data_IF_950604474413
#
_entry.id   IF_950604474413
#
_cell.length_a   1.000
_cell.length_b   1.000
_cell.length_c   1.000
_cell.angle_alpha   90.00
_cell.angle_beta   90.00
_cell.angle_gamma   90.00
#
_symmetry.space_group_name_H-M   'P 1'
#
loop_
_entity.id
_entity.type
_entity.pdbx_description
1 polymer ?
#
# COMPACT_ATOMS: atom_id res chain seq x y z
N UNK A 1 21.97 -9.27 13.15
CA UNK A 1 21.63 -8.20 14.17
C UNK A 1 20.20 -6.96 13.52
N UNK A 2 19.44 -6.92 14.07
CA UNK A 2 18.36 -5.87 13.79
C UNK A 2 19.03 -4.86 14.69
N UNK A 3 18.49 -3.92 14.10
CA UNK A 3 18.54 -2.50 14.70
C UNK A 3 18.28 -2.28 15.84
N UNK A 4 19.24 -1.74 16.62
CA UNK A 4 18.86 -1.23 18.22
C UNK A 4 18.17 -0.15 18.73
N UNK A 5 16.87 -0.05 19.16
CA UNK A 5 16.33 1.21 19.63
C UNK A 5 15.98 1.62 20.91
N UNK A 6 15.50 2.57 21.23
CA UNK A 6 15.32 2.73 23.11
C UNK A 6 14.30 3.68 22.40
N UNK A 7 13.16 3.61 24.01
CA UNK A 7 12.11 4.44 23.69
C UNK A 7 11.95 5.46 23.28
N UNK A 8 13.22 6.57 23.27
CA UNK A 8 13.36 7.36 22.94
C UNK A 8 13.54 7.56 21.32
N UNK A 9 13.59 6.32 20.64
CA UNK A 9 13.69 6.43 19.25
C UNK A 9 12.02 5.96 19.11
N UNK A 10 10.75 5.95 19.55
CA UNK A 10 9.79 5.85 19.41
C UNK A 10 8.77 6.92 19.43
N UNK A 11 8.31 7.25 18.31
CA UNK A 11 7.34 8.20 18.38
C UNK A 11 5.93 8.15 17.86
N UNK A 12 4.73 8.41 18.81
CA UNK A 12 3.75 7.85 18.75
C UNK A 12 2.88 9.14 17.98
N UNK A 13 2.19 8.72 16.98
CA UNK A 13 1.14 9.68 16.39
C UNK A 13 -0.70 9.62 16.58
N UNK A 14 -1.23 10.43 15.96
CA UNK A 14 -2.58 10.20 15.97
C UNK A 14 -2.97 9.69 14.33
N UNK A 15 -2.95 8.10 14.60
CA UNK A 15 -2.90 7.89 13.36
C UNK A 15 -1.39 7.85 12.06
N UNK A 16 -1.79 6.42 11.76
CA UNK A 16 -0.16 6.85 10.35
C UNK A 16 -0.44 7.63 9.57
N UNK A 17 -1.33 7.81 9.05
CA UNK A 17 -1.51 9.85 8.50
C UNK A 17 -1.14 10.57 8.77
N UNK A 18 -1.10 10.93 10.26
CA UNK A 18 -0.45 11.81 10.72
C UNK A 18 1.24 11.81 10.56
N UNK A 19 1.51 10.52 11.52
CA UNK A 19 3.17 10.25 11.10
C UNK A 19 3.52 10.32 9.58
N UNK A 20 3.01 10.09 8.66
CA UNK A 20 3.04 10.08 7.19
C UNK A 20 3.18 11.95 6.66
N UNK A 21 2.36 12.07 7.05
CA UNK A 21 2.31 13.98 7.35
C UNK A 21 3.43 14.71 7.02
N UNK A 22 3.59 14.07 8.82
CA UNK A 22 4.67 15.01 9.69
C UNK A 22 6.11 14.91 8.93
N UNK A 23 6.54 13.13 8.72
CA UNK A 23 7.77 12.80 7.96
C UNK A 23 7.87 13.59 6.86
N UNK A 24 6.79 13.76 5.91
CA UNK A 24 6.81 14.54 4.46
C UNK A 24 7.20 16.60 4.61
N UNK A 25 6.23 16.93 6.38
CA UNK A 25 6.37 18.19 5.87
C UNK A 25 7.97 18.39 7.10
N UNK A 26 8.27 17.57 7.36
CA UNK A 26 9.87 17.77 7.66
C UNK A 26 10.80 17.19 6.77
N UNK A 27 11.02 17.43 5.72
CA UNK A 27 11.98 16.88 5.06
C UNK A 27 12.24 18.58 4.19
N UNK A 28 13.28 18.49 3.89
CA UNK A 28 14.10 20.06 3.59
C UNK A 28 12.72 20.40 1.49
N UNK A 29 12.52 21.30 1.15
CA UNK A 29 11.89 21.75 0.06
C UNK A 29 11.76 21.37 -1.13
N UNK A 30 13.33 20.83 -1.14
CA UNK A 30 14.49 20.36 -2.64
C UNK A 30 14.58 19.39 -2.38
N UNK A 31 14.25 18.40 -1.20
CA UNK A 31 14.10 16.96 -0.86
C UNK A 31 12.82 16.21 -1.50
N UNK A 32 13.69 14.70 -1.88
CA UNK A 32 12.25 13.87 -2.65
C UNK A 32 12.40 12.64 -2.00
N UNK A 33 11.18 12.26 -1.74
CA UNK A 33 11.07 10.46 -1.44
C UNK A 33 10.36 9.73 -2.51
N UNK A 34 11.61 9.23 -3.02
CA UNK A 34 10.80 7.90 -4.14
C UNK A 34 10.03 6.71 -3.56
N UNK A 35 8.94 6.58 -4.16
CA UNK A 35 8.13 5.39 -3.81
C UNK A 35 7.81 4.14 -4.93
N UNK A 36 7.22 3.30 -4.52
CA UNK A 36 7.00 2.26 -5.45
C UNK A 36 5.79 2.80 -6.26
N UNK A 37 5.58 2.13 -7.35
CA UNK A 37 4.44 2.93 -8.34
C UNK A 37 3.89 1.04 -8.66
N UNK A 38 2.59 1.06 -8.49
CA UNK A 38 1.36 1.54 -7.50
C UNK A 38 1.86 1.65 -6.24
N UNK A 39 1.68 3.00 -5.57
CA UNK A 39 1.52 3.55 -4.05
C UNK A 39 0.32 4.17 -3.28
N UNK A 40 0.17 3.60 -1.92
CA UNK A 40 -1.18 4.21 -1.81
C UNK A 40 -0.86 5.22 -1.04
N UNK A 41 -2.02 5.87 -1.36
CA UNK A 41 -2.19 7.29 -1.72
C UNK A 41 -1.98 8.45 -0.63
N UNK A 42 -1.70 7.91 0.25
CA UNK A 42 -1.17 9.00 1.53
C UNK A 42 0.04 9.57 1.64
N UNK A 43 0.86 8.20 1.10
CA UNK A 43 2.45 8.59 0.15
C UNK A 43 2.27 9.43 -0.23
N UNK A 44 1.82 8.93 -1.44
CA UNK A 44 1.46 9.66 -2.36
C UNK A 44 0.78 11.46 -2.85
N UNK A 45 -0.08 11.63 -1.61
CA UNK A 45 -0.19 12.55 -1.52
C UNK A 45 0.08 13.60 -0.78
N UNK A 46 0.98 13.21 0.41
CA UNK A 46 1.62 13.47 1.25
C UNK A 46 3.15 14.10 0.39
N UNK A 47 3.92 13.77 -0.65
CA UNK A 47 4.70 13.86 -1.36
C UNK A 47 4.66 14.70 -2.24
N UNK A 48 3.08 14.86 -3.24
CA UNK A 48 2.73 16.22 -3.79
C UNK A 48 2.55 17.40 -3.32
N UNK A 49 2.14 17.35 -1.77
CA UNK A 49 1.95 18.39 -1.31
C UNK A 49 3.04 18.88 -0.30
N UNK A 50 4.11 18.26 -0.04
CA UNK A 50 5.11 18.82 -0.19
C UNK A 50 6.05 19.58 -0.98
N UNK A 51 6.35 18.42 -2.53
CA UNK A 51 6.98 19.00 -3.33
C UNK A 51 6.28 19.77 -4.25
N UNK A 52 4.94 20.32 -4.14
CA UNK A 52 4.32 20.54 -5.34
C UNK A 52 4.30 20.24 -6.81
N UNK A 53 5.18 18.94 -7.10
CA UNK A 53 5.08 18.28 -7.93
C UNK A 53 4.80 16.96 -8.15
N UNK A 54 4.79 16.42 -9.54
CA UNK A 54 4.23 14.53 -9.25
C UNK A 54 5.77 14.15 -8.56
N UNK A 55 5.45 12.75 -7.91
CA UNK A 55 6.39 11.75 -6.86
C UNK A 55 7.66 11.67 -8.49
N UNK A 56 8.02 11.20 -7.26
CA UNK A 56 9.27 10.03 -8.15
C UNK A 56 8.94 9.01 -7.73
N UNK A 57 8.54 7.97 -8.69
CA UNK A 57 8.52 6.56 -8.60
C UNK A 57 9.30 5.16 -8.95
N UNK A 58 9.35 4.48 -8.39
CA UNK A 58 10.09 2.94 -9.21
C UNK A 58 8.96 2.11 -9.87
N UNK A 59 8.87 1.18 -10.24
CA UNK A 59 8.06 0.47 -10.93
C UNK A 59 7.94 -1.39 -10.46
N UNK A 60 6.28 -1.39 -9.59
CA UNK A 60 6.17 -2.66 -9.57
C UNK A 60 5.45 -3.95 -10.30
N UNK A 61 6.56 -4.54 -10.84
CA UNK A 61 6.12 -5.40 -12.08
C UNK A 61 5.28 -6.01 -11.97
N UNK A 62 3.97 -6.16 -12.91
CA UNK A 62 2.65 -7.41 -12.30
C UNK A 62 2.56 -8.00 -13.44
N UNK A 63 3.98 -8.40 -14.42
CA UNK A 63 4.09 -9.39 -15.37
C UNK A 63 5.44 -10.30 -14.74
N UNK A 64 5.71 -10.14 -13.55
CA UNK A 64 6.62 -10.72 -12.57
C UNK A 64 6.06 -10.45 -11.29
N UNK A 65 5.10 -10.83 -11.07
CA UNK A 65 4.78 -11.09 -9.88
C UNK A 65 4.75 -9.61 -8.44
N UNK A 66 4.62 -8.56 -9.27
CA UNK A 66 5.07 -7.00 -8.68
C UNK A 66 6.20 -7.00 -8.11
N UNK A 67 6.96 -7.70 -8.43
CA UNK A 67 8.86 -7.86 -8.00
C UNK A 67 9.37 -5.92 -8.53
N UNK A 68 9.95 -5.30 -7.41
CA UNK A 68 10.46 -3.84 -7.70
C UNK A 68 11.44 -4.13 -8.76
N UNK A 69 11.17 -2.82 -9.97
CA UNK A 69 12.10 -2.54 -10.74
C UNK A 69 13.65 -1.90 -9.83
N UNK A 70 14.39 -2.89 -9.23
CA UNK A 70 15.59 -2.67 -8.77
C UNK A 70 16.67 -1.51 -9.55
N UNK A 71 16.54 -2.01 -10.96
CA UNK A 71 17.19 -1.01 -11.81
C UNK A 71 17.11 0.38 -11.70
N UNK A 72 15.78 0.83 -12.21
CA UNK A 72 15.27 1.75 -12.54
C UNK A 72 15.02 2.12 -10.81
N UNK A 73 14.94 1.64 -10.00
CA UNK A 73 15.21 2.55 -8.62
C UNK A 73 16.53 2.74 -8.87
N UNK A 74 17.53 2.36 -8.81
CA UNK A 74 19.10 2.72 -8.63
C UNK A 74 19.18 3.87 -9.67
N UNK A 75 19.05 3.91 -10.84
CA UNK A 75 19.00 4.83 -11.96
C UNK A 75 18.65 5.98 -11.43
N UNK A 76 17.21 5.94 -10.77
CA UNK A 76 16.67 7.55 -10.31
C UNK A 76 16.99 7.82 -9.34
N UNK A 77 17.73 7.23 -8.07
CA UNK A 77 18.33 7.86 -7.24
C UNK A 77 20.09 8.07 -7.37
N UNK A 78 20.30 7.59 -8.35
CA UNK A 78 21.89 8.21 -8.97
C UNK A 78 21.72 9.13 -9.80
N UNK A 79 20.62 9.55 -10.33
CA UNK A 79 20.53 10.67 -11.55
C UNK A 79 19.97 11.78 -11.29
N UNK A 80 19.31 11.44 -9.54
CA UNK A 80 18.29 12.64 -8.93
C UNK A 80 18.72 13.41 -7.74
N UNK A 81 20.17 14.07 -7.50
CA UNK A 81 20.12 14.26 -6.04
C UNK A 81 19.27 14.91 -5.21
N UNK A 82 18.08 14.94 -5.76
CA UNK A 82 16.87 15.63 -4.94
C UNK A 82 16.70 14.38 -3.94
N UNK A 83 16.70 13.42 -4.35
CA UNK A 83 15.81 12.11 -4.26
C UNK A 83 17.25 11.57 -2.91
N UNK A 84 16.79 11.76 -1.77
CA UNK A 84 16.92 11.54 -0.24
C UNK A 84 16.28 10.73 0.46
N UNK A 85 15.66 10.27 0.27
CA UNK A 85 14.91 8.87 0.89
C UNK A 85 14.40 7.84 -0.13
N UNK A 86 14.08 6.01 0.32
CA UNK A 86 13.35 5.25 -0.52
C UNK A 86 11.86 5.02 0.34
N UNK A 87 10.87 5.05 -0.14
CA UNK A 87 10.02 4.63 0.33
C UNK A 87 10.09 3.02 -0.15
N UNK A 88 8.96 1.90 1.14
CA UNK A 88 8.89 0.63 1.02
C UNK A 88 7.28 0.52 1.71
N UNK A 89 6.56 -0.21 1.16
CA UNK A 89 5.31 -0.31 1.83
C UNK A 89 5.50 -1.91 1.75
N UNK A 90 5.24 -2.91 3.25
CA UNK A 90 5.68 -4.09 3.68
C UNK A 90 4.78 -5.23 4.44
N UNK A 91 3.92 -5.55 4.15
CA UNK A 91 3.09 -5.85 3.01
C UNK A 91 2.64 -5.02 2.43
N UNK A 92 2.50 -5.28 0.79
CA UNK A 92 2.20 -3.50 0.08
C UNK A 92 0.54 -3.62 -0.16
N UNK A 93 -0.12 -2.27 -0.37
CA UNK A 93 -0.74 -1.68 -0.45
C UNK A 93 -0.63 -0.69 -2.01
N UNK A 94 -1.12 -1.04 -3.28
CA UNK A 94 -2.13 -2.20 -3.09
C UNK A 94 -2.38 -3.16 -3.57
N UNK A 95 -1.05 -3.64 -3.86
CA UNK A 95 -0.56 -5.13 -4.53
C UNK A 95 -0.81 -6.67 -3.78
N UNK A 96 -0.51 -6.45 -2.45
CA UNK A 96 -0.25 -7.13 -1.34
C UNK A 96 1.07 -8.43 -1.64
N UNK A 97 1.94 -7.56 -2.52
CA UNK A 97 3.39 -8.25 -2.42
C UNK A 97 4.03 -8.43 -0.90
N UNK A 98 4.70 -9.35 -0.81
CA UNK A 98 5.24 -9.18 0.42
C UNK A 98 7.00 -9.27 0.04
N UNK A 99 7.59 -8.65 0.21
CA UNK A 99 8.75 -8.26 -0.31
C UNK A 99 9.74 -9.41 0.15
N UNK A 100 10.79 -10.44 -0.32
CA UNK A 100 11.66 -11.05 0.08
C UNK A 100 12.72 -10.29 0.65
N UNK A 101 13.47 -10.97 1.73
CA UNK A 101 14.54 -10.38 2.26
C UNK A 101 15.39 -10.04 1.48
N UNK A 102 15.90 -10.48 0.36
CA UNK A 102 17.31 -10.82 -0.58
C UNK A 102 16.55 -8.88 -1.33
N UNK A 103 15.60 -8.97 -1.26
CA UNK A 103 15.24 -7.44 -1.92
C UNK A 103 15.12 -6.34 -1.28
N UNK A 104 14.48 -6.59 -0.29
CA UNK A 104 14.97 -5.12 0.48
C UNK A 104 16.62 -5.03 1.00
N UNK A 105 17.20 -5.88 1.69
CA UNK A 105 18.36 -5.88 1.46
C UNK A 105 19.37 -5.09 0.09
N UNK A 106 18.98 -5.46 -0.88
CA UNK A 106 19.06 -4.77 -2.32
C UNK A 106 18.90 -3.45 -1.97
N UNK A 107 18.02 -3.24 -1.82
CA UNK A 107 17.45 -1.72 -1.46
C UNK A 107 18.28 -0.74 -0.58
N UNK A 108 18.42 -1.68 0.51
CA UNK A 108 19.02 -0.69 1.74
C UNK A 108 20.77 -0.57 1.00
N UNK A 109 20.78 -1.63 0.61
CA UNK A 109 22.59 -1.70 -0.28
C UNK A 109 22.28 -0.10 -1.30
N UNK A 110 21.41 -0.26 -1.89
CA UNK A 110 21.15 0.97 -3.31
C UNK A 110 21.14 2.29 -1.92
N UNK A 111 20.27 1.95 -1.26
CA UNK A 111 20.75 3.34 0.23
C UNK A 111 21.54 3.81 0.69
N UNK A 112 22.47 2.76 1.01
CA UNK A 112 23.96 3.16 1.14
C UNK A 112 24.40 4.13 0.68
N UNK A 113 24.31 3.32 -0.66
CA UNK A 113 25.38 3.47 -1.86
C UNK A 113 25.18 4.88 -2.01
N UNK A 114 24.07 5.53 -2.24
CA UNK A 114 23.64 7.03 -2.55
C UNK A 114 23.13 7.96 -1.45
N UNK A 115 23.92 7.59 -0.42
CA UNK A 115 23.29 8.40 1.02
C UNK A 115 21.88 8.51 1.12
N UNK A 116 21.18 7.66 0.68
CA UNK A 116 19.42 7.93 1.19
C UNK A 116 19.14 7.06 2.23
N UNK A 117 18.40 7.59 2.96
CA UNK A 117 17.40 7.09 3.95
C UNK A 117 16.46 5.93 3.42
N UNK A 118 15.89 4.59 4.06
CA UNK A 118 14.73 4.15 4.21
C UNK A 118 13.28 4.37 4.76
N UNK A 119 12.42 4.48 4.30
CA UNK A 119 11.33 4.68 5.15
C UNK A 119 10.37 3.21 4.60
N UNK A 120 10.22 2.46 5.87
CA UNK A 120 9.17 0.99 5.72
C UNK A 120 7.97 1.16 6.29
N UNK A 121 6.65 1.48 5.20
CA UNK A 121 5.25 1.26 6.13
C UNK A 121 5.46 0.11 6.46
N UNK A 122 5.03 -0.88 7.47
CA UNK A 122 4.96 -1.87 8.09
C UNK A 122 4.08 -1.75 8.77
N UNK A 123 2.72 -1.18 8.41
CA UNK A 123 1.29 -1.69 8.88
C UNK A 123 0.52 -2.76 8.83
N UNK A 124 0.78 -3.54 7.85
CA UNK A 124 0.54 -4.92 7.92
C UNK A 124 1.61 -6.33 7.98
N UNK A 125 2.37 -5.62 8.95
CA UNK A 125 3.54 -6.82 9.07
C UNK A 125 3.22 -7.91 9.50
N UNK A 126 2.05 -8.15 10.07
CA UNK A 126 1.78 -9.62 10.49
C UNK A 126 0.46 -10.30 9.57
N UNK A 127 -0.01 -9.33 8.85
CA UNK A 127 -1.08 -10.10 7.67
C UNK A 127 -0.27 -10.47 6.68
N UNK A 128 0.06 -11.89 6.57
CA UNK A 128 0.80 -12.80 5.53
C UNK A 128 0.63 -14.15 5.72
N UNK A 129 1.03 -14.58 4.54
CA UNK A 129 -0.14 -15.45 4.10
C UNK A 129 0.35 -16.83 3.43
N UNK A 130 0.30 -17.66 2.60
CA UNK A 130 0.65 -18.64 1.88
C UNK A 130 2.30 -19.33 2.25
N UNK A 131 2.38 -19.76 3.57
CA UNK A 131 3.34 -19.54 4.18
C UNK A 131 4.78 -18.74 4.11
N UNK A 132 4.37 -17.28 3.55
CA UNK A 132 5.26 -16.25 3.69
C UNK A 132 5.53 -15.97 5.09
N UNK A 133 6.88 -15.09 5.50
CA UNK A 133 6.71 -14.08 6.55
C UNK A 133 7.65 -12.36 5.75
N UNK A 134 6.94 -11.87 6.97
CA UNK A 134 7.21 -10.28 6.45
C UNK A 134 8.95 -10.43 6.81
N UNK A 135 9.65 -9.82 6.18
CA UNK A 135 11.32 -9.34 7.28
C UNK A 135 10.87 -7.78 7.41
N UNK A 136 11.42 -7.07 8.59
CA UNK A 136 10.63 -5.74 8.88
C UNK A 136 12.60 -5.22 8.22
N UNK A 137 12.64 -3.66 8.17
CA UNK A 137 13.43 -2.65 7.80
C UNK A 137 14.27 -3.10 9.26
N UNK A 138 13.77 -3.06 10.41
CA UNK A 138 15.06 -3.29 11.49
C UNK A 138 15.71 -4.36 11.31
N UNK A 139 15.66 -5.58 10.65
CA UNK A 139 16.27 -6.88 10.61
C UNK A 139 17.47 -6.97 9.53
N UNK A 140 17.29 -5.70 8.29
CA UNK A 140 17.98 -5.62 7.25
C UNK A 140 18.61 -4.31 7.01
N UNK A 141 18.30 -3.28 8.05
CA UNK A 141 18.64 -2.28 7.97
C UNK A 141 20.41 -1.70 8.13
N UNK A 142 20.92 -2.53 8.69
CA UNK A 142 22.47 -2.70 8.87
C UNK A 142 22.22 -0.70 9.62
N UNK A 143 23.67 -0.23 8.62
CA UNK A 143 24.25 1.38 9.71
C UNK A 143 23.34 2.46 8.60
N UNK A 144 22.43 1.98 7.60
CA UNK A 144 21.59 2.95 7.36
C UNK A 144 20.56 3.60 8.10
N UNK A 145 20.77 5.13 7.79
CA UNK A 145 19.49 5.79 8.87
C UNK A 145 17.74 5.23 8.09
N UNK A 146 17.12 5.32 8.69
CA UNK A 146 15.81 4.88 8.89
C UNK A 146 14.50 4.89 9.67
N UNK A 147 13.42 4.83 8.99
CA UNK A 147 12.30 4.59 9.77
C UNK A 147 11.07 3.96 9.39
N UNK A 148 10.52 2.94 10.44
CA UNK A 148 9.91 2.08 10.02
C UNK A 148 8.64 2.99 10.73
N UNK A 149 7.21 2.62 9.74
CA UNK A 149 6.33 3.13 10.22
C UNK A 149 5.39 1.99 10.91
N UNK A 150 4.46 2.16 11.94
CA UNK A 150 3.39 0.94 12.47
C UNK A 150 2.28 1.62 12.93
N UNK A 151 1.18 0.80 12.90
CA UNK A 151 0.01 0.96 13.71
C UNK A 151 -0.58 0.02 13.71
N UNK A 152 -2.05 0.32 14.82
CA UNK A 152 -3.24 -0.49 14.98
C UNK A 152 -4.41 -0.37 14.21
N UNK A 153 -4.51 0.36 13.26
CA UNK A 153 -5.48 0.14 12.16
C UNK A 153 -5.68 -1.05 11.69
N UNK A 154 -4.44 -1.94 11.46
CA UNK A 154 -4.98 -2.79 10.36
C UNK A 154 -5.00 -4.10 10.79
N UNK A 155 -3.77 -4.61 11.98
CA UNK A 155 -3.58 -5.67 12.73
C UNK A 155 -4.76 -5.80 13.95
N UNK A 156 -4.93 -5.20 14.31
CA UNK A 156 -5.60 -4.78 15.75
C UNK A 156 -7.09 -4.45 14.82
N UNK A 157 -7.54 -4.02 14.01
CA UNK A 157 -8.96 -3.52 13.27
C UNK A 157 -9.18 -2.52 13.96
N UNK A 158 -8.07 -1.49 14.63
CA UNK A 158 -8.57 -0.26 15.53
C UNK A 158 -8.88 1.26 14.95
N UNK A 159 -8.64 1.27 13.53
CA UNK A 159 -8.37 2.36 12.71
C UNK A 159 -9.12 3.79 13.31
N UNK A 160 -10.37 3.63 14.10
CA UNK A 160 -11.05 4.45 14.85
C UNK A 160 -9.93 5.27 16.16
N UNK A 161 -9.17 4.13 16.91
CA UNK A 161 -8.36 4.82 18.10
C UNK A 161 -7.44 5.82 17.73
N UNK A 162 -6.74 5.95 16.55
CA UNK A 162 -6.40 6.90 15.74
C UNK A 162 -4.91 6.70 16.26
N UNK A 163 -4.16 5.71 16.51
CA UNK A 163 -2.90 5.09 16.67
C UNK A 163 -2.25 4.42 16.28
N UNK A 164 -0.86 5.03 15.24
CA UNK A 164 0.12 4.88 14.92
C UNK A 164 1.75 4.96 15.40
N UNK A 165 2.67 4.97 14.89
CA UNK A 165 3.87 5.08 15.49
C UNK A 165 5.00 5.16 14.72
N UNK A 166 6.20 5.72 14.84
CA UNK A 166 7.80 5.49 13.89
C UNK A 166 8.69 5.07 14.66
N UNK A 167 9.38 3.71 14.37
CA UNK A 167 10.71 3.92 14.38
C UNK A 167 12.18 4.51 13.85
N UNK A 168 12.18 4.96 14.52
CA UNK A 168 13.20 5.63 14.02
C UNK A 168 15.28 4.87 14.33
N UNK A 169 15.65 4.88 13.68
CA UNK A 169 16.73 3.81 13.31
C UNK A 169 17.88 4.74 13.14
N UNK A 170 19.01 4.40 13.68
CA UNK A 170 20.77 4.78 12.96
C UNK A 170 20.53 6.52 13.31
N UNK A 171 19.59 7.25 13.62
CA UNK A 171 19.91 8.51 13.68
C UNK A 171 21.32 9.26 14.12
N UNK A 172 22.03 8.60 14.82
CA UNK A 172 23.29 8.87 15.58
C UNK A 172 24.49 8.93 14.60
N UNK A 173 24.26 8.36 13.67
CA UNK A 173 25.10 7.83 12.46
C UNK A 173 24.97 9.12 11.37
N UNK A 174 24.33 9.16 10.91
CA UNK A 174 23.97 10.88 10.38
C UNK A 174 23.89 11.94 10.50
N UNK A 175 24.27 12.97 10.75
CA UNK A 175 23.94 14.23 11.23
C UNK A 175 22.47 14.71 10.59
N UNK A 176 23.00 14.92 9.08
CA UNK A 176 21.30 15.51 8.25
C UNK A 176 20.12 14.91 8.34
N UNK A 177 20.23 12.88 8.48
CA UNK A 177 19.32 12.63 9.04
C UNK A 177 18.83 12.98 10.49
N UNK A 178 19.79 13.00 11.64
CA UNK A 178 19.49 13.18 13.00
C UNK A 178 18.48 14.84 13.07
N UNK A 179 19.27 15.66 12.19
CA UNK A 179 18.06 16.94 12.32
C UNK A 179 17.01 16.62 11.39
N UNK A 180 16.84 15.77 10.61
CA UNK A 180 15.41 15.54 10.16
C UNK A 180 14.76 14.92 11.13
N UNK A 181 15.11 13.80 11.97
CA UNK A 181 14.39 13.11 13.12
C UNK A 181 13.95 13.83 14.11
N UNK A 182 14.65 15.31 14.25
CA UNK A 182 14.46 15.98 15.41
C UNK A 182 13.46 16.97 14.90
N UNK A 183 13.29 17.64 13.85
CA UNK A 183 12.17 18.45 12.88
C UNK A 183 10.83 17.37 13.59
N UNK A 184 10.78 16.27 13.23
CA UNK A 184 9.77 15.21 13.26
C UNK A 184 8.81 15.37 14.73
N UNK A 185 10.22 15.58 15.70
CA UNK A 185 9.67 15.36 17.02
C UNK A 185 9.41 16.78 17.43
N UNK A 186 9.97 17.25 17.23
CA UNK A 186 9.72 19.41 17.21
C UNK A 186 8.47 19.33 16.77
N UNK A 187 8.22 19.07 15.44
CA UNK A 187 6.66 18.84 15.19
C UNK A 187 5.64 18.41 15.99
N UNK A 188 5.88 17.07 16.41
CA UNK A 188 4.90 16.44 17.33
C UNK A 188 4.84 16.97 18.29
N UNK A 189 6.11 18.14 19.38
CA UNK A 189 5.53 18.41 20.54
C UNK A 189 4.84 20.00 20.46
N UNK A 190 4.68 20.45 19.12
CA UNK A 190 3.34 21.26 19.18
C UNK A 190 1.80 21.01 18.96
N UNK A 191 2.02 19.56 18.99
CA UNK A 191 0.75 19.09 19.56
C UNK A 191 0.03 18.40 20.68
N UNK A 192 1.34 18.85 21.69
CA UNK A 192 1.15 18.64 22.75
C UNK A 192 1.30 16.97 23.73
N UNK A 193 -0.20 16.34 23.26
CA UNK A 193 -0.32 14.74 23.44
C UNK A 193 -0.91 13.95 22.02
N UNK A 194 -0.22 12.85 22.11
CA UNK A 194 -1.25 11.88 21.28
C UNK A 194 -2.30 11.16 21.89
N UNK A 195 -2.64 9.99 21.57
CA UNK A 195 -4.05 9.41 21.63
C UNK A 195 -3.47 8.51 22.89
N UNK A 196 -3.47 8.90 24.32
CA UNK A 196 -3.40 7.88 25.63
C UNK A 196 -4.00 6.82 25.70
N UNK A 197 -5.39 6.63 25.56
CA UNK A 197 -5.97 5.03 25.90
C UNK A 197 -5.32 3.99 24.67
N UNK A 198 -5.48 4.58 23.85
CA UNK A 198 -4.82 3.19 22.38
C UNK A 198 -3.40 2.93 22.72
N UNK A 199 -2.30 3.82 23.15
CA UNK A 199 -0.80 3.47 23.69
C UNK A 199 -0.62 2.68 24.71
N UNK A 200 -1.63 2.92 25.72
CA UNK A 200 -2.04 1.94 26.72
C UNK A 200 -2.41 0.53 26.87
N UNK A 201 -3.41 0.31 25.62
CA UNK A 201 -3.93 -0.43 25.26
C UNK A 201 -3.18 -1.59 24.62
N UNK A 202 -2.44 -1.24 23.82
CA UNK A 202 -1.51 -1.62 22.90
C UNK A 202 -0.43 -2.68 23.60
N UNK A 203 0.34 -2.72 24.42
CA UNK A 203 0.87 -3.74 25.65
C UNK A 203 -0.23 -4.94 25.68
N UNK A 204 -0.79 -4.34 26.48
CA UNK A 204 -1.83 -5.32 26.78
C UNK A 204 -2.34 -6.07 25.98
N UNK A 205 -2.84 -5.30 25.11
CA UNK A 205 -3.07 -6.72 23.73
C UNK A 205 -2.28 -7.34 23.15
N UNK A 206 -1.29 -7.25 22.93
CA UNK A 206 -0.21 -7.79 22.33
C UNK A 206 0.51 -8.80 23.22
N UNK A 207 0.35 -8.64 24.60
CA UNK A 207 0.47 -9.76 25.35
C UNK A 207 -0.52 -10.55 26.24
N UNK A 208 -2.07 -10.14 25.59
CA UNK A 208 -2.97 -11.35 25.90
C UNK A 208 -2.86 -12.77 25.15
N UNK A 209 -2.91 -13.44 26.14
CA UNK A 209 -2.22 -14.74 26.17
C UNK A 209 -3.46 -15.65 24.43
N UNK A 210 -4.67 -15.43 23.93
CA UNK A 210 -5.45 -15.14 22.48
C UNK A 210 -5.09 -14.60 21.79
N UNK A 211 -4.11 -13.42 21.90
CA UNK A 211 -3.48 -12.29 21.01
C UNK A 211 -3.40 -13.18 19.29
N UNK A 212 -2.06 -14.16 19.82
CA UNK A 212 -1.79 -14.64 18.48
C UNK A 212 -3.03 -15.92 17.74
N UNK A 213 -3.20 -16.42 18.77
CA UNK A 213 -4.44 -17.24 18.20
C UNK A 213 -5.51 -16.27 17.33
N UNK A 214 -6.32 -15.01 17.73
CA UNK A 214 -6.87 -14.20 17.07
C UNK A 214 -6.35 -13.99 15.97
N UNK A 215 -5.00 -13.27 15.84
CA UNK A 215 -4.38 -12.98 14.56
C UNK A 215 -4.54 -14.02 13.72
N UNK A 216 -3.58 -15.30 14.49
CA UNK A 216 -3.40 -16.73 13.08
C UNK A 216 -4.81 -16.60 12.20
N UNK A 217 -6.57 -16.89 13.40
CA UNK A 217 -7.78 -16.95 13.03
C UNK A 217 -7.58 -15.95 11.56
N UNK A 218 -8.00 -14.99 11.77
CA UNK A 218 -7.57 -13.61 10.84
C UNK A 218 -6.98 -13.63 9.72
N UNK A 219 -5.56 -14.11 9.66
CA UNK A 219 -4.74 -14.26 8.34
C UNK A 219 -5.51 -15.59 7.83
N UNK A 220 -5.45 -16.95 8.37
CA UNK A 220 -6.16 -18.00 7.69
C UNK A 220 -7.10 -17.28 6.71
N UNK A 221 -8.50 -16.85 7.92
CA UNK A 221 -9.43 -16.42 6.63
C UNK A 221 -9.04 -15.35 5.49
N UNK A 222 -7.94 -14.19 5.57
CA UNK A 222 -7.22 -13.61 4.34
C UNK A 222 -6.89 -14.76 3.16
N UNK A 223 -6.32 -16.00 3.60
CA UNK A 223 -5.56 -16.68 2.90
C UNK A 223 -6.62 -17.28 1.83
N UNK A 224 -7.92 -17.79 2.76
CA UNK A 224 -8.72 -18.33 2.06
C UNK A 224 -9.27 -17.58 1.05
N UNK A 225 -9.59 -16.48 1.36
CA UNK A 225 -9.97 -15.13 0.85
C UNK A 225 -9.32 -15.09 -0.49
N UNK A 226 -7.84 -14.58 -0.13
CA UNK A 226 -6.99 -14.62 -1.25
C UNK A 226 -6.96 -16.03 -2.75
N UNK A 227 -6.79 -16.94 -2.06
CA UNK A 227 -6.51 -18.10 -2.67
C UNK A 227 -7.87 -18.26 -3.52
N UNK A 228 -9.17 -18.36 -2.89
CA UNK A 228 -10.44 -18.04 -3.81
C UNK A 228 -10.39 -17.32 -4.83
N UNK A 229 -10.15 -15.84 -4.62
CA UNK A 229 -10.07 -14.27 -5.38
C UNK A 229 -9.00 -15.15 -6.87
N UNK A 230 -7.90 -15.51 -6.50
CA UNK A 230 -7.02 -15.64 -7.48
C UNK A 230 -7.61 -17.19 -8.05
N UNK A 231 -8.05 -18.07 -7.79
CA UNK A 231 -8.37 -19.43 -8.66
C UNK A 231 -9.59 -18.56 -9.62
N UNK A 232 -10.43 -17.68 -9.45
CA UNK A 232 -11.43 -17.19 -10.04
C UNK A 232 -11.30 -16.60 -11.06
N UNK A 233 -10.16 -15.74 -10.59
CA UNK A 233 -9.41 -14.50 -11.90
C UNK A 233 -8.77 -15.32 -12.32
N UNK A 234 -7.26 -15.80 -12.07
CA UNK A 234 -6.69 -16.00 -13.37
C UNK A 234 -6.82 -16.46 -14.22
N UNK A 235 -8.19 -17.34 -14.20
CA UNK A 235 -8.71 -17.98 -15.50
C UNK A 235 -9.88 -16.76 -16.82
N UNK A 236 -9.68 -15.88 -16.23
CA UNK A 236 -10.49 -14.94 -16.86
C UNK A 236 -9.46 -14.25 -17.67
N UNK A 237 -9.94 -14.61 -19.34
CA UNK A 237 -9.17 -13.82 -20.15
C UNK A 237 -9.14 -12.25 -20.20
N UNK A 238 -8.20 -11.77 -20.62
CA UNK A 238 -8.03 -9.92 -20.02
C UNK A 238 -7.40 -10.06 -18.98
N UNK A 239 -6.93 -10.91 -17.94
CA UNK A 239 -6.48 -10.16 -16.75
C UNK A 239 -4.82 -10.44 -16.52
N UNK A 240 -4.27 -9.73 -15.70
CA UNK A 240 -2.94 -10.23 -15.17
C UNK A 240 -3.28 -10.33 -14.09
N UNK A 241 -2.91 -11.53 -13.39
CA UNK A 241 -3.85 -11.76 -11.41
C UNK A 241 -2.61 -12.60 -10.87
N UNK A 242 -2.20 -11.64 -9.92
CA UNK A 242 -0.67 -12.66 -9.16
C UNK A 242 -1.43 -12.80 -7.80
N UNK A 243 -0.95 -14.22 -7.27
CA UNK A 243 -1.86 -14.54 -5.80
C UNK A 243 -0.64 -13.52 -4.90
N UNK A 244 -1.45 -13.07 -3.83
CA UNK A 244 -1.58 -12.02 -2.99
C UNK A 244 -0.87 -12.70 -1.85
N UNK A 245 -0.05 -12.44 -1.13
CA UNK A 245 0.96 -13.15 -0.10
C UNK A 245 0.59 -12.68 1.86
N UNK A 246 -0.02 -11.27 1.50
CA UNK A 246 0.09 -9.89 2.76
C UNK A 246 -0.68 -8.86 2.46
N UNK A 247 -1.22 -8.32 3.37
CA UNK A 247 -2.23 -7.06 3.39
C UNK A 247 -3.55 -8.04 3.22
N UNK A 248 -4.45 -6.72 3.11
CA UNK A 248 -5.55 -7.73 2.44
C UNK A 248 -6.41 -7.46 1.26
N UNK A 249 -5.10 -7.21 0.32
CA UNK A 249 -5.75 -6.49 -0.90
C UNK A 249 -5.40 -7.12 -1.97
N UNK A 250 -6.08 -7.59 -3.37
CA UNK A 250 -5.37 -8.26 -4.04
C UNK A 250 -5.67 -7.18 -5.69
N UNK A 251 -5.22 -7.05 -6.22
CA UNK A 251 -4.75 -5.93 -7.60
C UNK A 251 -4.70 -7.41 -8.71
N UNK A 252 -5.70 -6.75 -9.75
CA UNK A 252 -5.91 -7.74 -11.04
C UNK A 252 -5.72 -5.95 -12.06
N UNK A 253 -4.68 -6.63 -12.92
CA UNK A 253 -4.09 -6.09 -14.27
C UNK A 253 -4.95 -6.29 -15.40
N UNK A 254 -5.11 -5.39 -16.55
CA UNK A 254 -6.02 -5.33 -17.59
C UNK A 254 -5.05 -5.40 -18.62
N UNK A 255 -5.00 -6.18 -19.20
CA UNK A 255 -3.95 -7.14 -20.21
C UNK A 255 -3.92 -5.46 -21.42
N UNK A 256 -2.52 -5.46 -21.76
CA UNK A 256 -2.53 -4.02 -22.85
C UNK A 256 -4.24 -4.07 -23.68
N UNK A 257 -3.78 -2.56 -24.39
CA UNK A 257 -5.07 -2.56 -25.33
C UNK A 257 -6.70 -3.29 -25.32
N UNK A 258 -6.65 -3.88 -23.99
CA UNK A 258 -8.15 -4.53 -23.92
C UNK A 258 -9.39 -3.39 -23.77
N UNK A 259 -9.21 -2.69 -22.60
CA UNK A 259 -10.00 -1.63 -22.73
C UNK A 259 -10.57 -0.42 -23.14
N UNK A 260 -10.96 -0.17 -23.60
CA UNK A 260 -11.58 1.21 -24.68
C UNK A 260 -13.11 2.37 -24.15
N UNK A 261 -12.90 2.84 -24.64
CA UNK A 261 -14.00 3.88 -24.40
C UNK A 261 -15.48 3.34 -24.55
N UNK A 262 -15.61 2.75 -25.45
CA UNK A 262 -17.04 2.11 -26.22
C UNK A 262 -17.63 1.25 -24.91
N UNK A 263 -16.68 0.31 -24.08
CA UNK A 263 -17.07 -0.60 -23.46
C UNK A 263 -18.04 -0.30 -22.15
N UNK A 264 -19.36 -1.47 -21.92
CA UNK A 264 -20.57 -0.63 -20.88
C UNK A 264 -20.89 -2.18 -20.46
N UNK A 265 -21.34 -1.67 -19.41
CA UNK A 265 -22.22 -2.80 -19.10
C UNK A 265 -23.64 -2.73 -19.09
N UNK A 266 -24.63 -3.42 -19.10
CA UNK A 266 -25.90 -3.14 -18.78
C UNK A 266 -26.70 -2.87 -17.50
N UNK A 267 -27.01 -1.82 -17.59
CA UNK A 267 -27.65 -0.99 -16.07
C UNK A 267 -29.16 -1.19 -15.95
N UNK A 268 -29.66 -2.16 -14.94
CA UNK A 268 -31.51 -2.10 -15.28
C UNK A 268 -32.02 -0.98 -15.14
N UNK A 269 -31.45 -0.16 -13.72
CA UNK A 269 -32.22 1.04 -13.31
C UNK A 269 -32.21 1.90 -14.38
N UNK A 270 -33.08 2.66 -14.89
CA UNK A 270 -32.84 4.04 -15.79
C UNK A 270 -31.95 5.25 -15.27
N UNK A 271 -32.53 5.37 -13.90
CA UNK A 271 -31.66 6.91 -13.37
C UNK A 271 -30.34 6.56 -12.92
N UNK A 272 -29.73 5.11 -12.56
CA UNK A 272 -28.32 4.49 -12.27
C UNK A 272 -27.55 4.67 -13.36
N UNK A 273 -28.08 4.12 -14.88
CA UNK A 273 -27.58 4.06 -15.94
C UNK A 273 -27.15 5.30 -16.17
N UNK A 274 -28.05 6.25 -16.35
CA UNK A 274 -27.85 8.08 -16.59
C UNK A 274 -26.85 8.52 -15.87
N UNK A 275 -27.13 8.29 -14.36
CA UNK A 275 -25.98 8.89 -13.70
C UNK A 275 -24.33 7.91 -14.00
N UNK A 276 -24.53 7.22 -13.93
CA UNK A 276 -23.32 6.07 -14.54
C UNK A 276 -22.57 6.45 -15.95
N UNK A 277 -23.71 6.75 -17.01
CA UNK A 277 -23.23 7.43 -18.06
C UNK A 277 -22.35 8.90 -18.30
N UNK A 278 -23.11 9.69 -17.54
CA UNK A 278 -22.79 10.97 -16.75
C UNK A 278 -21.08 11.14 -16.50
N UNK A 279 -20.96 9.76 -15.25
CA UNK A 279 -19.92 9.70 -14.51
C UNK A 279 -18.48 9.13 -15.68
N UNK A 280 -18.67 8.27 -16.37
CA UNK A 280 -18.13 7.99 -17.63
C UNK A 280 -17.86 9.07 -18.76
N UNK A 281 -17.65 9.76 -18.54
CA UNK A 281 -17.49 10.83 -19.67
C UNK A 281 -16.17 10.69 -20.24
N UNK A 282 -15.59 10.62 -21.54
CA UNK A 282 -14.62 10.76 -21.84
C UNK A 282 -12.72 10.78 -21.70
N UNK A 283 -12.97 11.75 -20.88
CA UNK A 283 -12.24 12.21 -19.92
C UNK A 283 -11.49 11.54 -18.71
N UNK A 284 -12.00 10.52 -18.49
CA UNK A 284 -11.55 9.11 -17.15
C UNK A 284 -11.09 8.03 -17.75
N UNK A 285 -9.74 7.61 -16.76
CA UNK A 285 -9.21 6.40 -16.97
C UNK A 285 -9.77 5.39 -17.28
N UNK A 286 -9.87 4.19 -18.31
CA UNK A 286 -10.51 3.45 -18.70
C UNK A 286 -10.62 2.46 -17.44
N UNK A 287 -9.84 2.45 -16.76
CA UNK A 287 -10.35 1.14 -15.66
C UNK A 287 -11.07 1.64 -14.43
N UNK A 288 -11.48 3.57 -14.54
CA UNK A 288 -12.31 3.87 -13.60
C UNK A 288 -13.42 3.88 -14.22
N UNK A 289 -13.54 3.98 -15.74
CA UNK A 289 -14.56 3.47 -16.43
C UNK A 289 -15.74 1.93 -16.12
N UNK A 290 -15.14 1.10 -15.96
CA UNK A 290 -15.47 -0.36 -15.78
C UNK A 290 -15.50 -0.39 -14.15
N UNK A 291 -14.92 0.40 -13.63
CA UNK A 291 -15.25 1.01 -12.08
C UNK A 291 -16.84 1.16 -11.74
N UNK A 292 -17.19 2.59 -12.22
CA UNK A 292 -18.56 2.95 -12.68
C UNK A 292 -19.34 2.07 -13.33
N UNK A 293 -18.94 1.28 -14.48
CA UNK A 293 -19.99 0.40 -14.78
C UNK A 293 -20.54 -0.92 -13.91
N UNK A 294 -19.18 -1.48 -13.59
CA UNK A 294 -19.39 -2.35 -12.49
C UNK A 294 -20.10 -2.55 -11.40
N UNK A 295 -19.99 -1.18 -10.33
CA UNK A 295 -20.81 -1.19 -9.37
C UNK A 295 -22.19 -0.45 -9.55
N UNK A 296 -22.46 0.40 -10.88
CA UNK A 296 -23.88 0.25 -11.67
C UNK A 296 -24.54 -1.05 -11.53
N UNK A 297 -24.08 -1.80 -12.22
CA UNK A 297 -24.65 -3.12 -13.24
C UNK A 297 -24.77 -4.37 -11.74
N UNK A 298 -24.11 -4.26 -10.94
CA UNK A 298 -23.87 -5.22 -9.49
C UNK A 298 -24.13 -4.79 -8.38
N UNK A 299 -23.98 -3.29 -7.77
CA UNK A 299 -23.75 -3.09 -6.59
C UNK A 299 -22.37 -3.41 -5.74
N UNK A 300 -21.24 -3.99 -6.91
CA UNK A 300 -19.84 -4.32 -6.29
C UNK A 300 -19.05 -2.94 -6.97
N UNK A 301 -18.24 -2.30 -5.70
CA UNK A 301 -17.44 -1.41 -5.50
C UNK A 301 -16.11 -2.16 -5.30
N UNK A 302 -15.42 -1.98 -6.15
CA UNK A 302 -13.81 -1.92 -6.11
C UNK A 302 -13.06 -0.50 -6.56
N UNK A 303 -11.70 -0.33 -6.43
CA UNK A 303 -10.95 0.91 -6.54
C UNK A 303 -10.24 0.95 -7.84
N UNK A 304 -10.39 1.85 -8.73
CA UNK A 304 -9.39 1.43 -10.23
C UNK A 304 -8.03 1.57 -9.87
N UNK A 305 -6.80 1.18 -10.31
CA UNK A 305 -5.51 1.17 -10.08
C UNK A 305 -5.00 2.27 -9.89
N UNK A 306 -5.18 2.84 -11.51
CA UNK A 306 -4.86 4.39 -11.92
C UNK A 306 -5.13 5.14 -10.58
N UNK A 307 -6.25 5.13 -9.86
CA UNK A 307 -6.28 5.82 -8.55
C UNK A 307 -5.03 5.72 -7.30
N UNK A 308 -3.57 4.64 -7.49
CA UNK A 308 -2.79 4.49 -6.89
C UNK A 308 -1.29 4.59 -7.78
N UNK A 309 -2.13 5.91 -8.78
CA UNK A 309 -0.38 6.98 -9.21
C UNK A 309 0.24 5.57 -9.95
N UNK A 310 -0.42 5.26 -11.00
CA UNK A 310 0.00 4.11 -11.97
C UNK A 310 -0.23 4.57 -13.37
N UNK A 311 0.11 4.42 -14.36
CA UNK A 311 -0.58 4.39 -16.06
C UNK A 311 -1.13 2.97 -16.29
N UNK A 312 -1.02 1.81 -15.70
CA UNK A 312 -1.38 0.71 -15.59
C UNK A 312 -3.05 -0.03 -15.31
N UNK A 313 -3.44 -0.30 -16.20
CA UNK A 313 -5.21 -0.08 -16.18
C UNK A 313 -5.46 -1.28 -15.34
N UNK A 314 -6.31 -1.32 -14.39
CA UNK A 314 -6.97 -2.16 -13.27
C UNK A 314 -7.63 -2.04 -12.63
N UNK A 315 -7.97 -3.05 -11.50
CA UNK A 315 -8.67 -3.10 -10.35
C UNK A 315 -7.78 -3.33 -8.91
N UNK A 316 -8.08 -2.64 -7.41
CA UNK A 316 -7.84 -3.19 -6.40
C UNK A 316 -9.09 -3.65 -5.33
N UNK A 317 -9.05 -5.21 -5.11
CA UNK A 317 -10.31 -5.61 -4.22
C UNK A 317 -9.71 -5.81 -2.87
N UNK A 318 -10.78 -5.87 -1.81
CA UNK A 318 -10.34 -6.25 -0.33
C UNK A 318 -10.85 -7.36 -0.19
N UNK A 319 -10.07 -7.90 1.12
CA UNK A 319 -10.17 -9.54 1.16
C UNK A 319 -10.97 -9.40 3.05
N UNK A 320 -11.98 -8.82 2.72
CA UNK A 320 -12.26 -8.54 4.58
C UNK A 320 -14.20 -9.23 4.24
N UNK A 321 -14.60 -9.47 3.37
CA UNK A 321 -15.67 -10.09 3.91
C UNK A 321 -15.81 -11.11 4.59
N UNK A 322 -16.90 -11.01 5.80
CA UNK A 322 -16.32 -12.27 6.86
C UNK A 322 -17.23 -13.61 6.09
N UNK A 323 -18.28 -13.22 5.13
CA UNK A 323 -19.27 -14.91 4.77
C UNK A 323 -18.21 -15.08 3.46
N UNK A 324 -17.91 -16.17 3.58
CA UNK A 324 -16.79 -16.79 2.41
C UNK A 324 -18.16 -17.19 1.14
N UNK A 325 -18.95 -17.28 1.10
CA UNK A 325 -19.58 -17.75 0.46
C UNK A 325 -20.44 -16.28 -0.58
N UNK A 326 -20.82 -15.65 0.33
CA UNK A 326 -20.89 -14.39 -0.26
C UNK A 326 -19.45 -13.60 -1.35
N UNK A 327 -18.81 -13.83 -0.68
CA UNK A 327 -17.21 -13.32 -1.21
C UNK A 327 -16.59 -14.03 -2.62
N UNK A 328 -17.01 -15.34 -2.83
CA UNK A 328 -16.78 -15.80 -4.16
C UNK A 328 -18.04 -16.00 -4.81
N UNK A 329 -19.18 -15.54 -4.39
CA UNK A 329 -20.35 -15.00 -5.39
C UNK A 329 -19.88 -13.36 -5.74
N UNK A 330 -19.52 -12.71 -5.43
CA UNK A 330 -18.77 -11.65 -5.84
C UNK A 330 -17.76 -11.59 -6.28
N UNK A 331 -16.64 -12.41 -6.53
CA UNK A 331 -15.62 -12.70 -6.99
C UNK A 331 -15.89 -13.11 -8.32
N UNK A 332 -17.20 -13.96 -8.46
CA UNK A 332 -17.43 -14.61 -10.00
C UNK A 332 -18.64 -13.85 -10.73
N UNK A 333 -18.68 -12.70 -9.83
CA UNK A 333 -19.48 -11.55 -10.37
C UNK A 333 -18.88 -10.80 -11.02
N UNK A 334 -17.31 -10.35 -10.45
CA UNK A 334 -16.62 -9.38 -10.94
C UNK A 334 -16.04 -9.92 -12.29
N UNK A 335 -15.71 -11.32 -12.37
CA UNK A 335 -14.76 -12.11 -13.36
C UNK A 335 -16.10 -12.00 -14.75
N UNK A 336 -17.23 -12.65 -15.06
CA UNK A 336 -18.14 -12.54 -15.52
C UNK A 336 -18.48 -11.16 -16.21
N UNK A 337 -18.95 -9.90 -15.46
CA UNK A 337 -18.34 -8.56 -15.41
C UNK A 337 -17.47 -8.39 -16.61
N UNK A 338 -16.62 -8.68 -16.13
CA UNK A 338 -14.79 -7.93 -16.74
C UNK A 338 -15.21 -8.73 -18.36
N UNK A 339 -15.72 -9.84 -18.34
CA UNK A 339 -15.90 -10.70 -19.56
C UNK A 339 -16.76 -10.15 -20.66
N UNK A 340 -18.33 -9.67 -20.16
CA UNK A 340 -19.33 -8.60 -21.14
C UNK A 340 -18.76 -7.43 -21.51
N UNK A 341 -18.03 -6.90 -20.47
CA UNK A 341 -17.40 -5.94 -20.63
C UNK A 341 -16.73 -5.09 -21.67
N UNK A 342 -15.79 -6.11 -21.82
CA UNK A 342 -14.84 -6.45 -22.66
C UNK A 342 -15.19 -6.45 -24.12
N UNK A 343 -16.12 -7.61 -24.39
CA UNK A 343 -17.10 -8.07 -25.13
C UNK A 343 -18.38 -6.95 -25.87
N UNK A 344 -18.76 -6.35 -24.96
CA UNK A 344 -19.71 -4.98 -25.28
C UNK A 344 -19.41 -4.03 -26.48
N UNK A 345 -17.86 -3.90 -27.02
CA UNK A 345 -17.85 -3.36 -27.75
C UNK A 345 -16.34 -4.06 -28.79
N UNK A 346 -16.42 -5.40 -29.40
CA UNK A 346 -15.53 -6.03 -30.07
C UNK A 346 -16.66 -6.24 -31.20
#
# INVERSE_FOLDING_TARGET
>A
GGAQITPDDILFFNGLGDAIARAYNAIRVDARIIMPEPTYSTHLLAEVLHASFPPNTYRMNPYNKWTPDLRELEQKVKSHSSIVGILVINPDNPTGFVYPEETLRQIVAIAKEYECFVIADETYQNIVYNGKKTTLLCDVIGDVPGISMKGISKEFPWPGSRCGWMEVYNAHRDEVFNRYANAILTQKMSEVCSTTLPQISIPRIMTHPEYSKYLESRVRHYEKLSNIAYNILKDVPFLIVNRTNGAFYMTAVFNESVLNDKQSLAIEHPEIRQYIEALADDKIPLDKRFVYYLLGATGICVVPLTSFFTSVPGFRMTLLEKDVDKFEHNVTMIAQSIVKYIESAR
#
